data_IF_339912739582
#
_entry.id   IF_339912739582
#
_cell.length_a   1.000
_cell.length_b   1.000
_cell.length_c   1.000
_cell.angle_alpha   90.00
_cell.angle_beta   90.00
_cell.angle_gamma   90.00
#
_symmetry.space_group_name_H-M   'P 1'
#
loop_
_entity.id
_entity.type
_entity.pdbx_description
1 polymer ?
#
# COMPACT_ATOMS: atom_id res chain seq x y z
N UNK A 1 2.62 -47.59 59.96
CA UNK A 1 3.36 -46.02 59.03
C UNK A 1 2.54 -46.12 58.09
N UNK A 2 1.20 -45.67 58.16
CA UNK A 2 0.88 -45.21 56.47
C UNK A 2 1.66 -44.02 55.44
N UNK A 3 2.52 -44.26 55.12
CA UNK A 3 3.32 -43.34 54.24
C UNK A 3 2.13 -42.65 53.41
N UNK A 4 2.64 -41.40 53.16
CA UNK A 4 1.41 -40.76 52.40
C UNK A 4 2.21 -40.63 51.06
N UNK A 5 1.40 -40.51 49.67
CA UNK A 5 2.19 -40.48 48.11
C UNK A 5 2.76 -39.57 48.26
N UNK A 6 2.95 -38.30 48.92
CA UNK A 6 3.42 -37.20 48.83
C UNK A 6 4.92 -37.69 49.17
N UNK A 7 5.17 -38.14 50.38
CA UNK A 7 6.23 -38.68 51.13
C UNK A 7 7.13 -39.60 50.02
N UNK A 8 6.72 -40.58 49.53
CA UNK A 8 7.37 -41.55 48.95
C UNK A 8 7.87 -40.58 47.22
N UNK A 9 7.11 -39.65 46.49
CA UNK A 9 7.55 -39.24 45.53
C UNK A 9 8.45 -38.09 46.35
N UNK A 10 8.39 -37.32 47.20
CA UNK A 10 9.48 -36.64 47.61
C UNK A 10 10.73 -37.25 47.39
N UNK A 11 10.35 -38.63 48.33
CA UNK A 11 11.98 -39.23 48.66
C UNK A 11 12.41 -40.05 47.00
N UNK A 12 11.77 -40.20 46.07
CA UNK A 12 12.33 -41.12 45.13
C UNK A 12 13.01 -39.77 44.41
N UNK A 13 12.17 -38.50 43.98
CA UNK A 13 13.13 -37.20 43.72
C UNK A 13 14.62 -36.81 44.20
N UNK A 14 14.86 -37.06 45.81
CA UNK A 14 15.71 -37.26 46.19
C UNK A 14 16.98 -38.30 46.13
N UNK A 15 16.09 -39.19 45.94
CA UNK A 15 17.04 -40.52 45.31
C UNK A 15 17.54 -40.59 43.97
N UNK A 16 16.65 -40.26 42.98
CA UNK A 16 17.11 -40.28 42.01
C UNK A 16 17.49 -38.41 41.01
N UNK A 17 17.76 -37.68 41.75
CA UNK A 17 17.98 -36.03 41.45
C UNK A 17 18.52 -35.64 40.42
N UNK A 18 19.77 -36.54 39.95
CA UNK A 18 20.17 -35.77 38.48
C UNK A 18 19.71 -36.71 37.19
N UNK A 19 18.84 -37.80 37.30
CA UNK A 19 17.94 -38.70 36.22
C UNK A 19 16.80 -37.09 36.34
N UNK A 20 16.30 -36.69 37.08
CA UNK A 20 15.15 -35.92 37.04
C UNK A 20 15.58 -34.13 36.78
N UNK A 21 17.05 -33.64 37.16
CA UNK A 21 17.50 -32.59 36.86
C UNK A 21 17.61 -32.78 35.10
N UNK A 22 17.90 -33.59 34.50
CA UNK A 22 17.95 -34.02 33.42
C UNK A 22 17.25 -33.49 32.32
N UNK A 23 15.57 -33.99 33.06
CA UNK A 23 14.30 -34.12 32.73
C UNK A 23 14.05 -32.94 32.32
N UNK A 24 13.97 -31.91 33.53
CA UNK A 24 13.67 -30.99 33.71
C UNK A 24 14.62 -30.01 32.73
N UNK A 25 15.56 -29.76 32.73
CA UNK A 25 16.42 -29.11 31.74
C UNK A 25 16.23 -29.30 30.16
N UNK A 26 15.54 -30.31 30.09
CA UNK A 26 14.90 -30.84 28.65
C UNK A 26 13.43 -30.24 28.71
N UNK A 27 12.45 -30.40 29.27
CA UNK A 27 11.08 -29.58 29.34
C UNK A 27 11.72 -28.14 29.32
N UNK A 28 12.40 -27.79 29.99
CA UNK A 28 12.78 -26.31 29.74
C UNK A 28 13.18 -25.75 28.62
N UNK A 29 14.70 -26.40 27.93
CA UNK A 29 14.68 -26.38 26.48
C UNK A 29 13.64 -26.60 25.63
N UNK A 30 13.08 -27.58 25.95
CA UNK A 30 11.36 -27.33 25.06
C UNK A 30 10.47 -26.36 24.83
N UNK A 31 10.56 -26.05 26.09
CA UNK A 31 9.15 -25.34 25.99
C UNK A 31 9.71 -23.93 25.47
N UNK A 32 11.26 -23.65 26.19
CA UNK A 32 12.07 -22.28 25.60
C UNK A 32 11.90 -22.04 24.11
N UNK A 33 12.20 -23.80 22.84
CA UNK A 33 11.99 -23.47 21.76
C UNK A 33 10.86 -23.58 21.24
N UNK A 34 9.73 -23.55 21.58
CA UNK A 34 8.27 -23.95 21.54
C UNK A 34 7.98 -22.35 21.81
N UNK A 35 7.87 -22.15 22.45
CA UNK A 35 7.26 -20.54 23.08
C UNK A 35 8.40 -19.53 22.07
N UNK A 36 9.55 -19.40 22.06
CA UNK A 36 10.26 -19.04 21.42
C UNK A 36 9.78 -19.07 19.92
N UNK A 37 9.99 -19.74 19.22
CA UNK A 37 9.30 -20.19 17.73
C UNK A 37 7.73 -19.43 17.28
N UNK A 38 6.62 -19.29 18.95
CA UNK A 38 5.67 -19.12 18.68
C UNK A 38 5.43 -17.26 18.66
N UNK A 39 6.44 -16.88 19.11
CA UNK A 39 6.53 -15.55 20.05
C UNK A 39 7.35 -15.01 18.21
N UNK A 40 7.87 -15.31 18.13
CA UNK A 40 8.77 -15.23 16.81
C UNK A 40 7.71 -14.57 15.79
N UNK A 41 6.88 -16.12 15.27
CA UNK A 41 5.74 -16.21 14.28
C UNK A 41 4.77 -14.79 14.60
N UNK A 42 4.17 -14.53 15.90
CA UNK A 42 3.44 -13.74 16.43
C UNK A 42 3.97 -12.62 15.97
N UNK A 43 5.35 -11.79 16.23
CA UNK A 43 5.59 -10.73 16.19
C UNK A 43 6.56 -10.29 14.88
N UNK A 44 6.45 -11.45 14.48
CA UNK A 44 6.48 -11.48 12.24
C UNK A 44 4.96 -10.83 11.74
N UNK A 45 4.22 -11.87 11.88
CA UNK A 45 2.74 -11.24 11.83
C UNK A 45 1.87 -9.67 11.96
N UNK A 46 2.40 -9.55 13.26
CA UNK A 46 1.87 -8.42 13.57
C UNK A 46 2.96 -6.87 13.01
N UNK A 47 4.13 -7.17 12.52
CA UNK A 47 4.96 -6.24 12.04
C UNK A 47 4.88 -6.09 10.37
N UNK A 48 4.26 -6.85 9.97
CA UNK A 48 3.60 -7.06 8.22
C UNK A 48 2.78 -6.63 8.70
N UNK A 49 0.97 -7.08 9.33
CA UNK A 49 -0.12 -6.50 9.44
C UNK A 49 0.12 -4.48 9.50
N UNK A 50 1.23 -4.28 10.04
CA UNK A 50 0.80 -3.04 10.78
C UNK A 50 1.58 -2.09 9.84
N UNK A 51 2.30 -2.98 8.77
CA UNK A 51 3.43 -2.08 7.53
C UNK A 51 2.51 -2.29 6.14
N UNK A 52 1.49 -3.50 6.61
CA UNK A 52 -0.01 -3.05 5.59
C UNK A 52 -0.61 -2.17 5.54
N UNK A 53 -1.40 -1.92 6.80
CA UNK A 53 -1.93 -0.71 7.67
C UNK A 53 -1.29 0.45 7.24
N UNK A 54 -0.32 0.94 6.96
CA UNK A 54 0.42 2.02 7.26
C UNK A 54 0.42 2.26 5.65
N UNK A 55 0.45 1.38 4.84
CA UNK A 55 0.29 1.73 3.32
C UNK A 55 -1.11 1.91 2.59
N UNK A 56 -1.91 1.20 3.17
CA UNK A 56 -3.29 1.50 3.41
C UNK A 56 -3.70 2.48 3.44
N UNK A 57 -3.17 3.66 4.44
CA UNK A 57 -4.05 4.67 4.99
C UNK A 57 -4.81 4.90 6.19
N UNK A 58 -6.39 5.53 5.49
CA UNK A 58 -7.44 4.94 6.09
C UNK A 58 -8.36 4.46 5.38
N UNK A 59 -7.47 3.44 4.32
CA UNK A 59 -8.73 2.91 3.63
C UNK A 59 -9.14 1.11 4.32
N UNK A 60 -9.93 1.61 4.40
CA UNK A 60 -10.36 -0.30 5.06
C UNK A 60 -10.81 -1.11 3.98
N UNK A 61 -11.75 -0.57 2.91
CA UNK A 61 -12.32 -1.41 1.75
C UNK A 61 -11.58 -0.61 0.64
N UNK A 62 -11.38 -1.68 0.14
CA UNK A 62 -11.14 -1.35 -2.02
C UNK A 62 -11.70 -2.00 -2.96
N UNK A 63 -12.89 -1.17 -3.56
CA UNK A 63 -13.20 -1.50 -4.82
C UNK A 63 -12.84 -1.40 -6.08
N UNK A 64 -12.07 -2.57 -6.84
CA UNK A 64 -11.44 -2.61 -8.05
C UNK A 64 -12.64 -3.32 -9.29
N UNK A 65 -12.36 -2.16 -10.14
CA UNK A 65 -13.83 -2.97 -11.43
C UNK A 65 -12.13 -3.90 -12.53
N UNK A 66 -11.24 -4.24 -11.83
CA UNK A 66 -10.35 -4.90 -12.96
C UNK A 66 -9.88 -3.56 -13.89
N UNK A 67 -10.25 -4.19 -15.46
CA UNK A 67 -9.98 -3.84 -16.29
C UNK A 67 -11.43 -2.75 -16.99
N UNK A 68 -12.39 -2.40 -16.16
CA UNK A 68 -13.00 -1.49 -16.19
C UNK A 68 -13.05 0.18 -15.53
N UNK A 69 -13.48 0.86 -16.09
CA UNK A 69 -13.51 2.28 -15.23
C UNK A 69 -15.00 2.61 -14.70
N UNK A 70 -14.91 3.16 -13.37
CA UNK A 70 -15.71 3.87 -12.84
C UNK A 70 -16.19 5.52 -13.35
N UNK A 71 -17.69 6.09 -13.65
CA UNK A 71 -18.04 7.26 -13.45
C UNK A 71 -17.21 7.51 -11.69
N UNK A 72 -16.52 9.25 -11.83
CA UNK A 72 -15.72 9.27 -10.57
C UNK A 72 -16.89 10.12 -9.55
N UNK A 73 -18.24 10.53 -10.41
CA UNK A 73 -19.47 10.84 -9.17
C UNK A 73 -20.09 9.47 -8.35
N UNK A 74 -19.68 8.23 -8.74
CA UNK A 74 -20.17 6.77 -8.21
C UNK A 74 -19.63 7.61 -6.52
N UNK A 75 -17.84 7.71 -6.33
CA UNK A 75 -17.74 8.10 -5.04
C UNK A 75 -18.96 9.05 -4.17
N UNK A 76 -18.85 10.15 -4.81
CA UNK A 76 -19.91 10.91 -3.97
C UNK A 76 -20.61 10.16 -3.68
N UNK A 77 -21.46 9.89 -4.63
CA UNK A 77 -22.94 8.96 -4.24
C UNK A 77 -22.99 8.42 -3.58
N UNK A 78 -22.12 7.29 -3.41
CA UNK A 78 -21.57 5.79 -2.13
C UNK A 78 -22.06 6.41 -1.05
N UNK A 79 -21.18 7.91 -0.82
CA UNK A 79 -20.76 8.57 0.26
C UNK A 79 -22.28 8.92 0.82
N UNK A 80 -22.67 9.44 0.01
CA UNK A 80 -24.08 10.53 0.31
C UNK A 80 -25.20 9.44 0.36
N UNK A 81 -25.49 7.89 0.05
CA UNK A 81 -26.06 6.87 0.24
C UNK A 81 -25.35 5.90 1.78
N UNK A 82 -24.24 5.42 2.25
CA UNK A 82 -24.08 4.91 2.74
C UNK A 82 -23.60 5.87 4.19
N UNK A 83 -23.25 7.02 4.10
CA UNK A 83 -22.96 8.11 5.12
C UNK A 83 -21.35 7.23 5.09
N UNK A 84 -20.17 6.49 4.48
CA UNK A 84 -19.09 5.92 4.40
C UNK A 84 -18.30 7.19 3.71
N UNK A 85 -17.40 8.05 4.13
CA UNK A 85 -16.26 8.65 3.15
C UNK A 85 -15.59 7.90 2.41
N UNK A 86 -15.85 8.11 0.91
CA UNK A 86 -15.11 7.71 0.04
C UNK A 86 -14.39 8.73 -1.07
N UNK A 87 -13.43 7.63 -1.07
CA UNK A 87 -12.56 8.56 -2.78
C UNK A 87 -12.07 7.79 -3.92
N UNK A 88 -12.26 8.41 -5.13
CA UNK A 88 -11.94 8.00 -6.38
C UNK A 88 -10.31 8.08 -6.44
N UNK A 89 -10.14 7.02 -7.19
CA UNK A 89 -8.36 6.87 -7.49
C UNK A 89 -8.42 6.28 -8.52
N UNK A 90 -7.61 6.77 -9.64
CA UNK A 90 -7.04 6.12 -11.42
C UNK A 90 -5.96 5.55 -10.74
N UNK A 91 -5.48 4.30 -10.56
CA UNK A 91 -4.22 3.81 -10.41
C UNK A 91 -3.79 3.58 -12.32
N UNK A 92 -2.25 3.79 -12.44
CA UNK A 92 -1.85 3.50 -13.31
C UNK A 92 -0.48 2.77 -13.37
N UNK A 93 0.22 1.84 -14.65
CA UNK A 93 1.31 1.76 -14.57
C UNK A 93 1.95 2.53 -15.31
N UNK A 94 3.17 3.12 -14.84
CA UNK A 94 4.04 3.70 -16.15
C UNK A 94 5.62 3.76 -15.72
N UNK A 95 6.23 4.67 -16.29
CA UNK A 95 7.79 5.23 -15.77
C UNK A 95 7.89 6.25 -15.68
N UNK A 96 9.11 6.68 -15.29
CA UNK A 96 8.88 7.84 -15.14
C UNK A 96 10.40 8.70 -15.06
N UNK A 97 11.10 9.80 -15.77
CA UNK A 97 12.38 10.10 -16.27
C UNK A 97 12.57 11.13 -15.92
N UNK A 98 13.98 11.76 -14.84
CA UNK A 98 14.36 12.97 -14.39
C UNK A 98 14.53 13.91 -16.21
N UNK A 99 14.01 14.95 -16.03
CA UNK A 99 14.26 15.84 -17.39
C UNK A 99 15.69 16.45 -17.65
N UNK A 100 16.18 17.07 -16.47
CA UNK A 100 17.60 17.28 -16.65
C UNK A 100 18.81 16.10 -17.11
N UNK A 101 18.53 14.99 -16.31
CA UNK A 101 19.76 13.94 -16.03
C UNK A 101 19.23 12.80 -17.01
N UNK A 102 18.06 12.54 -17.31
CA UNK A 102 17.57 11.78 -18.49
C UNK A 102 17.75 10.13 -17.52
N UNK A 103 17.92 10.41 -16.18
CA UNK A 103 17.15 9.34 -15.53
C UNK A 103 16.61 8.67 -15.60
N UNK A 104 16.27 7.37 -15.69
CA UNK A 104 14.61 6.66 -15.83
C UNK A 104 14.51 5.69 -14.37
N UNK A 105 13.15 5.80 -13.96
CA UNK A 105 12.14 4.93 -13.20
C UNK A 105 11.95 3.91 -13.82
N UNK A 106 11.99 2.69 -14.35
CA UNK A 106 11.43 1.29 -14.96
C UNK A 106 9.97 1.12 -14.61
N UNK A 107 9.61 1.60 -13.19
CA UNK A 107 8.38 1.15 -12.86
C UNK A 107 7.60 1.54 -11.88
N UNK A 108 6.65 2.62 -12.06
CA UNK A 108 6.41 3.78 -10.99
C UNK A 108 4.78 3.96 -11.18
N UNK A 109 4.10 3.69 -9.67
CA UNK A 109 2.93 3.68 -9.86
C UNK A 109 2.21 4.53 -9.66
N UNK A 110 1.56 5.38 -10.25
CA UNK A 110 0.75 6.92 -10.95
C UNK A 110 -0.49 6.46 -10.01
N UNK A 111 -0.93 7.69 -9.02
CA UNK A 111 -2.31 8.06 -8.67
C UNK A 111 -2.90 9.19 -9.28
N UNK A 112 -3.49 8.99 -10.28
CA UNK A 112 -4.20 10.03 -10.45
C UNK A 112 -5.53 10.44 -9.35
N UNK A 113 -5.24 11.81 -8.73
CA UNK A 113 -6.36 11.76 -7.61
C UNK A 113 -6.80 13.01 -7.94
N UNK A 114 -8.01 12.95 -7.46
CA UNK A 114 -9.09 14.27 -7.20
C UNK A 114 -8.29 15.02 -5.72
N UNK A 115 -8.93 16.47 -5.11
CA UNK A 115 -8.43 17.30 -3.89
C UNK A 115 -8.93 16.35 -2.66
N UNK A 116 -9.83 15.17 -2.96
CA UNK A 116 -10.39 14.70 -1.49
C UNK A 116 -9.59 13.67 -1.31
N UNK A 117 -8.49 12.87 -1.69
CA UNK A 117 -7.55 11.82 -1.61
C UNK A 117 -6.71 12.47 -0.31
N UNK A 118 -6.47 13.41 -0.14
CA UNK A 118 -5.02 13.87 1.20
C UNK A 118 -5.97 13.79 2.22
N UNK A 119 -7.23 14.78 1.98
CA UNK A 119 -8.17 14.90 3.51
C UNK A 119 -8.86 13.42 3.64
N UNK A 120 -9.23 12.29 2.76
CA UNK A 120 -9.99 11.20 3.01
C UNK A 120 -8.37 10.18 3.63
N UNK A 121 -7.06 10.87 3.69
CA UNK A 121 -6.15 10.15 4.69
C UNK A 121 -5.50 10.45 5.41
N UNK A 122 -6.36 11.87 5.78
CA UNK A 122 -6.04 12.40 7.11
C UNK A 122 -4.76 13.17 6.93
N UNK A 123 -4.26 13.72 5.70
CA UNK A 123 -3.26 14.53 5.07
C UNK A 123 -4.05 15.65 5.27
N UNK A 124 -3.28 16.42 6.03
CA UNK A 124 -3.60 18.26 5.76
C UNK A 124 -2.29 18.67 5.26
N UNK A 125 -2.85 19.71 4.56
CA UNK A 125 -2.08 21.17 3.73
C UNK A 125 -1.38 20.42 2.73
N UNK A 126 -1.48 18.94 1.97
CA UNK A 126 -0.93 18.46 0.78
C UNK A 126 -2.06 18.39 -0.45
N UNK A 127 -1.39 19.10 -1.07
CA UNK A 127 -2.23 19.55 -2.47
C UNK A 127 -1.91 19.23 -3.88
N UNK A 128 -2.35 18.61 -4.50
CA UNK A 128 -1.60 18.49 -6.45
C UNK A 128 -1.98 19.53 -7.13
N UNK A 129 -1.65 20.03 -7.29
CA UNK A 129 -2.01 21.13 -8.06
C UNK A 129 -1.33 21.35 -9.55
N UNK A 130 -2.59 21.50 -10.75
CA UNK A 130 -2.08 21.18 -11.98
C UNK A 130 -1.07 22.04 -11.99
N UNK A 131 0.09 20.98 -13.45
CA UNK A 131 1.06 21.32 -13.89
C UNK A 131 2.38 20.63 -12.66
N UNK A 132 1.64 20.19 -11.56
CA UNK A 132 2.75 19.69 -10.57
C UNK A 132 2.54 17.93 -10.46
N UNK A 133 3.34 17.67 -9.66
CA UNK A 133 3.05 16.10 -9.05
C UNK A 133 3.94 16.17 -7.64
N UNK A 134 3.23 15.25 -7.11
CA UNK A 134 3.81 14.92 -5.82
C UNK A 134 4.26 13.56 -6.18
N UNK A 135 5.76 13.38 -5.49
CA UNK A 135 6.15 12.17 -5.13
C UNK A 135 6.72 11.64 -3.76
N UNK A 136 7.37 10.26 -4.11
CA UNK A 136 7.34 9.61 -2.80
C UNK A 136 9.21 9.73 -2.59
N UNK A 137 9.47 9.93 -1.18
CA UNK A 137 10.86 10.40 -1.14
C UNK A 137 11.97 9.18 -1.88
N UNK A 138 11.18 7.96 -2.15
CA UNK A 138 12.21 6.66 -2.59
C UNK A 138 12.76 6.82 -4.07
N UNK A 139 11.31 7.34 -4.93
CA UNK A 139 11.18 8.05 -6.01
C UNK A 139 12.71 9.21 -6.16
N UNK A 140 12.26 10.24 -5.42
CA UNK A 140 12.98 11.29 -5.75
C UNK A 140 14.16 11.29 -5.38
N UNK A 141 14.88 9.89 -4.39
CA UNK A 141 16.35 9.82 -4.46
C UNK A 141 16.83 8.75 -5.28
N UNK A 142 15.90 8.17 -5.96
CA UNK A 142 16.35 6.80 -7.48
C UNK A 142 16.58 8.00 -8.44
N UNK A 143 15.95 9.25 -8.73
CA UNK A 143 16.06 10.00 -9.72
C UNK A 143 16.75 11.27 -9.55
N UNK A 144 17.67 11.42 -8.29
CA UNK A 144 18.33 12.61 -7.60
C UNK A 144 17.65 14.01 -8.04
N UNK A 145 16.19 13.95 -7.30
CA UNK A 145 15.60 15.38 -8.02
C UNK A 145 14.94 15.80 -6.69
N UNK A 146 14.57 17.33 -6.86
CA UNK A 146 14.66 18.13 -5.55
C UNK A 146 13.02 18.79 -6.20
N UNK A 147 12.23 19.59 -4.88
CA UNK A 147 10.94 20.07 -5.36
C UNK A 147 11.54 21.43 -6.55
N UNK A 148 10.57 21.23 -7.04
CA UNK A 148 10.86 22.14 -7.92
C UNK A 148 11.26 22.23 -10.11
N UNK A 149 12.45 20.30 -9.58
CA UNK A 149 12.99 19.81 -10.62
C UNK A 149 11.13 19.48 -11.81
N UNK A 150 11.90 19.00 -12.77
CA UNK A 150 10.66 18.73 -13.82
C UNK A 150 11.36 17.25 -13.91
N UNK A 151 9.97 16.39 -14.25
CA UNK A 151 9.69 14.65 -14.84
C UNK A 151 9.03 14.58 -15.97
N UNK A 152 9.37 14.25 -16.73
CA UNK A 152 8.93 13.37 -17.94
C UNK A 152 7.86 11.94 -17.40
N UNK A 153 6.83 12.17 -17.16
CA UNK A 153 6.26 10.74 -17.02
C UNK A 153 5.15 10.13 -18.40
N UNK A 154 5.24 8.66 -18.45
CA UNK A 154 4.93 8.07 -19.79
C UNK A 154 3.91 7.10 -18.66
N UNK A 155 3.11 6.70 -19.16
CA UNK A 155 1.85 5.36 -18.94
C UNK A 155 1.44 5.04 -19.97
N UNK A 156 0.64 4.15 -20.17
CA UNK A 156 -0.02 3.22 -20.70
C UNK A 156 -1.56 4.19 -21.50
N UNK A 157 -1.78 4.16 -22.41
CA UNK A 157 -2.88 4.79 -23.10
C UNK A 157 -4.16 4.29 -22.11
N UNK A 158 -4.71 5.17 -21.44
CA UNK A 158 -6.17 5.09 -20.61
C UNK A 158 -7.20 4.45 -21.41
N UNK A 159 -7.64 3.17 -22.20
CA UNK A 159 -8.70 2.98 -22.81
C UNK A 159 -9.48 1.74 -22.21
N UNK A 160 -10.69 2.01 -22.36
CA UNK A 160 -11.84 0.86 -22.48
C UNK A 160 -11.54 -0.43 -22.93
N UNK A 161 -10.70 -0.42 -23.82
CA UNK A 161 -10.23 -1.64 -24.37
C UNK A 161 -8.98 -2.19 -24.35
N UNK A 162 -9.00 -3.55 -23.67
CA UNK A 162 -7.60 -3.70 -23.32
C UNK A 162 -6.71 -4.04 -24.95
N UNK A 163 -5.32 -3.87 -24.58
CA UNK A 163 -4.60 -3.63 -25.55
C UNK A 163 -4.42 -4.72 -26.26
N UNK A 164 -4.69 -6.18 -25.65
CA UNK A 164 -4.48 -7.66 -26.20
C UNK A 164 -5.82 -7.90 -26.72
N UNK A 165 -6.83 -7.31 -26.65
CA UNK A 165 -8.38 -7.40 -26.97
C UNK A 165 -8.23 -7.72 -29.14
N UNK A 166 -9.08 -8.90 -29.26
CA UNK A 166 -8.27 -9.21 -31.03
C UNK A 166 -8.74 -8.17 -31.87
N UNK A 167 -9.40 -7.16 -31.69
CA UNK A 167 -9.86 -5.58 -32.53
C UNK A 167 -9.43 -4.87 -31.76
N UNK A 168 -8.41 -4.48 -31.48
CA UNK A 168 -8.18 -3.06 -30.06
C UNK A 168 -7.13 -1.87 -31.55
N UNK A 169 -7.50 -0.98 -31.81
CA UNK A 169 -7.26 -0.11 -32.68
C UNK A 169 -5.26 0.00 -32.79
N UNK A 170 -5.07 -0.19 -33.11
CA UNK A 170 -3.34 -0.59 -33.36
C UNK A 170 -2.46 0.21 -33.11
N UNK A 171 -2.49 0.87 -32.14
CA UNK A 171 -1.61 2.30 -31.86
C UNK A 171 -2.27 2.44 -29.99
N UNK A 172 -0.81 1.57 -29.00
CA UNK A 172 -0.79 1.95 -28.14
C UNK A 172 -0.51 3.24 -27.82
N UNK A 173 -0.98 4.15 -27.82
CA UNK A 173 -0.19 5.43 -27.38
C UNK A 173 0.14 5.56 -26.13
N UNK A 174 1.31 6.09 -25.88
CA UNK A 174 1.86 6.06 -24.49
C UNK A 174 2.46 7.53 -24.63
N UNK A 175 1.44 8.17 -23.68
CA UNK A 175 1.09 9.41 -23.53
C UNK A 175 2.02 10.01 -22.82
N UNK A 176 2.93 10.96 -22.99
CA UNK A 176 4.01 11.55 -22.16
C UNK A 176 3.30 12.96 -21.27
N UNK A 177 3.42 13.54 -20.18
CA UNK A 177 2.98 14.54 -19.56
C UNK A 177 4.45 15.25 -19.05
N UNK A 178 4.58 16.13 -19.39
CA UNK A 178 5.76 16.67 -18.02
C UNK A 178 5.34 17.79 -16.95
N UNK A 179 5.77 17.12 -15.76
CA UNK A 179 5.08 17.84 -14.52
C UNK A 179 6.29 18.39 -13.83
N UNK A 180 5.88 19.38 -13.19
CA UNK A 180 7.32 19.77 -11.53
C UNK A 180 6.52 19.18 -10.83
N UNK A 181 7.81 18.62 -9.70
CA UNK A 181 8.10 18.26 -8.37
C UNK A 181 7.17 19.63 -7.57
N UNK A 182 5.98 19.21 -7.35
CA UNK A 182 5.55 20.10 -5.92
C UNK A 182 5.88 19.69 -4.85
N UNK A 183 5.95 18.49 -4.36
CA UNK A 183 6.12 17.90 -3.28
C UNK A 183 6.83 16.59 -3.04
N UNK A 184 7.30 16.38 -2.05
CA UNK A 184 8.32 15.24 -2.31
C UNK A 184 7.39 14.02 -0.50
N UNK A 185 6.68 13.55 -0.97
CA UNK A 185 6.07 12.67 0.79
C UNK A 185 6.75 11.76 1.06
N UNK A 186 7.13 11.97 2.46
CA UNK A 186 7.21 10.92 3.58
C UNK A 186 6.35 10.10 3.70
N UNK A 187 7.12 9.07 4.28
CA UNK A 187 6.29 7.90 4.52
C UNK A 187 4.95 8.18 5.00
N UNK A 188 4.74 9.20 6.41
CA UNK A 188 3.86 9.70 7.09
C UNK A 188 2.68 10.33 6.45
N UNK A 189 2.75 10.73 4.80
CA UNK A 189 2.15 11.26 3.96
C UNK A 189 1.75 10.43 2.80
N UNK A 190 1.41 9.24 2.88
CA UNK A 190 1.24 8.74 1.86
C UNK A 190 2.84 8.22 0.84
N UNK A 191 3.55 8.98 1.47
CA UNK A 191 4.68 8.25 0.84
C UNK A 191 4.72 6.89 0.07
N UNK A 192 4.49 6.08 1.22
CA UNK A 192 4.20 4.46 1.19
C UNK A 192 3.13 4.00 0.74
N UNK A 193 1.88 4.42 0.39
CA UNK A 193 0.86 4.21 -0.29
C UNK A 193 0.81 3.45 -1.16
N UNK A 194 -0.09 2.03 -0.64
CA UNK A 194 -0.19 1.16 -2.00
C UNK A 194 -1.12 0.16 -1.74
N UNK A 195 -2.04 0.10 -3.20
CA UNK A 195 -3.39 -0.46 -3.11
C UNK A 195 -3.12 -2.05 -3.56
N UNK A 196 -1.52 -2.69 -4.03
CA UNK A 196 -1.19 -4.04 -4.17
C UNK A 196 -0.48 -4.79 -2.84
N UNK A 197 -0.47 -5.91 -3.05
CA UNK A 197 0.46 -7.09 -2.17
C UNK A 197 1.68 -6.91 -2.42
N UNK A 198 2.62 -5.85 -2.53
CA UNK A 198 3.70 -6.04 -2.47
C UNK A 198 4.68 -5.41 -0.83
N UNK A 199 5.46 -6.71 -0.50
CA UNK A 199 6.27 -5.97 0.58
C UNK A 199 7.32 -4.91 0.20
N UNK A 200 7.57 -4.54 -1.17
CA UNK A 200 8.26 -3.30 -1.39
C UNK A 200 7.49 -1.91 -1.36
N UNK A 201 8.24 -1.54 -0.94
CA UNK A 201 7.85 0.70 -1.36
C UNK A 201 7.70 0.64 -2.42
N UNK A 202 6.33 0.48 -3.29
CA UNK A 202 6.78 1.33 -4.43
C UNK A 202 7.19 2.87 -4.75
N UNK A 203 7.42 2.92 -5.97
CA UNK A 203 7.90 4.43 -6.43
C UNK A 203 6.53 4.89 -6.72
N UNK A 204 6.12 6.07 -5.92
CA UNK A 204 4.88 6.39 -6.51
C UNK A 204 4.65 8.36 -6.75
N UNK A 205 3.70 8.00 -7.84
CA UNK A 205 3.63 9.47 -8.33
C UNK A 205 2.04 9.53 -7.84
N UNK A 206 1.47 10.65 -7.57
CA UNK A 206 0.57 11.59 -7.06
C UNK A 206 0.59 12.52 -8.12
N UNK A 207 -0.40 12.69 -9.22
CA UNK A 207 -0.69 13.64 -10.17
C UNK A 207 -2.27 14.06 -9.95
N UNK A 208 -2.83 15.55 -10.25
CA UNK A 208 -3.98 15.89 -10.55
C UNK A 208 -4.72 14.99 -11.42
N UNK A 209 -6.04 14.20 -11.40
CA UNK A 209 -6.79 13.73 -12.46
C UNK A 209 -7.03 14.17 -13.46
N UNK A 210 -7.67 15.60 -13.62
CA UNK A 210 -7.58 16.95 -14.28
C UNK A 210 -6.01 16.62 -15.53
N UNK A 211 -5.07 16.76 -15.07
CA UNK A 211 -3.81 16.57 -15.93
C UNK A 211 -3.53 15.37 -16.99
N UNK A 212 -4.55 14.18 -17.16
CA UNK A 212 -4.49 13.02 -17.54
C UNK A 212 -6.13 13.28 -18.98
N UNK A 213 -5.71 13.35 -19.72
CA UNK A 213 -6.44 13.15 -21.12
C UNK A 213 -7.04 11.98 -21.68
N UNK A 214 -7.96 10.72 -21.85
CA UNK A 214 -8.24 9.95 -22.34
C UNK A 214 -8.25 9.51 -24.16
N UNK A 215 -8.01 8.72 -24.53
CA UNK A 215 -8.47 8.79 -26.10
C UNK A 215 -9.26 9.81 -27.02
N UNK A 216 -10.46 9.93 -25.44
CA UNK A 216 -11.25 10.89 -26.53
C UNK A 216 -11.13 12.21 -25.58
N UNK A 217 -9.97 12.61 -25.73
CA UNK A 217 -10.00 14.23 -25.12
C UNK A 217 -10.57 14.38 -23.73
N UNK A 218 -11.17 13.46 -23.03
CA UNK A 218 -12.12 13.77 -21.70
C UNK A 218 -10.97 13.32 -20.31
N UNK A 219 -11.24 14.01 -19.11
CA UNK A 219 -10.84 13.21 -17.63
C UNK A 219 -11.34 11.97 -18.18
N UNK A 220 -10.37 11.04 -17.52
CA UNK A 220 -10.63 9.78 -17.62
C UNK A 220 -11.04 9.48 -16.39
N UNK A 221 -11.83 8.23 -16.20
CA UNK A 221 -12.57 7.75 -15.13
C UNK A 221 -11.45 7.10 -14.40
N UNK A 222 -12.20 6.55 -13.39
CA UNK A 222 -11.63 6.10 -11.89
C UNK A 222 -11.42 4.72 -12.24
N UNK A 223 -10.40 4.09 -11.29
CA UNK A 223 -10.53 2.14 -11.55
C UNK A 223 -10.06 2.06 -10.40
N UNK A 224 -9.86 2.67 -8.92
CA UNK A 224 -10.12 2.21 -7.41
C UNK A 224 -11.24 2.82 -7.02
N UNK A 225 -12.21 2.39 -6.21
CA UNK A 225 -12.75 3.19 -5.14
C UNK A 225 -12.33 2.80 -3.95
N UNK A 226 -11.78 3.67 -2.69
CA UNK A 226 -11.44 4.01 -1.28
C UNK A 226 -12.79 4.39 -0.42
N UNK A 227 -12.44 3.35 0.31
CA UNK A 227 -14.12 3.37 1.71
C UNK A 227 -12.71 3.40 3.07
N UNK A 228 -13.31 4.53 3.70
CA UNK A 228 -12.89 4.42 5.09
C UNK A 228 -13.00 3.64 5.80
N UNK A 229 -12.12 2.69 6.86
CA UNK A 229 -11.87 1.91 7.58
C UNK A 229 -12.67 2.11 8.67
N UNK A 230 -13.00 3.66 8.92
CA UNK A 230 -14.03 4.10 10.48
C UNK A 230 -14.94 3.29 10.57
N UNK A 231 -15.63 4.14 9.05
CA UNK A 231 -16.97 3.60 8.57
C UNK A 231 -17.48 2.04 8.69
N UNK A 232 -17.19 1.73 9.53
CA UNK A 232 -17.77 0.28 10.13
C UNK A 232 -18.75 -0.45 9.06
N UNK A 233 -18.73 -0.81 7.53
CA UNK A 233 -19.07 -1.65 6.78
C UNK A 233 -19.03 -3.28 7.20
N UNK A 234 -19.44 -3.58 8.02
CA UNK A 234 -19.78 -4.70 8.27
C UNK A 234 -20.28 -5.80 7.58
N UNK A 235 -19.30 -6.13 6.62
CA UNK A 235 -19.90 -7.41 5.68
C UNK A 235 -20.43 -8.55 6.22
#
# INVERSE_FOLDING_TARGET
MKLSLFQIVLRSITHNFRGYLYQVIIIILLTGVVTGSLMTGKSVRNSLKQTSFEKLGNTGTLLSSGIRYFDPSLAERMSAETGVVSAGVLELDGYCQNFATQQLAPQVKIYAVDDNFFPFHAIEGITVSRGEVAINRKLADYLDVNQGDELIIRFNSITDIPADAPFSPGKVSNPSIVLRVGNILEPAYAGNFSLGISQLIPMNIFINRSELINAEGEIPDINRLLFDSRSGITT
#
